data_IF_470395303431
#
_entry.id   IF_470395303431
#
_cell.length_a   1.000
_cell.length_b   1.000
_cell.length_c   1.000
_cell.angle_alpha   90.00
_cell.angle_beta   90.00
_cell.angle_gamma   90.00
#
_symmetry.space_group_name_H-M   'P 1'
#
loop_
_entity.id
_entity.type
_entity.pdbx_description
1 polymer ?
#
# COMPACT_ATOMS: atom_id res chain seq x y z
N UNK A 1 -63.33 16.06 18.38
CA UNK A 1 -62.17 14.93 18.11
C UNK A 1 -62.47 15.48 17.04
N UNK A 2 -61.05 16.07 16.73
CA UNK A 2 -60.08 16.42 15.35
C UNK A 2 -58.87 15.62 15.80
N UNK A 3 -58.79 14.83 14.47
CA UNK A 3 -57.46 14.05 14.93
C UNK A 3 -56.42 15.09 13.84
N UNK A 4 -55.18 14.95 14.49
CA UNK A 4 -53.90 16.39 13.74
C UNK A 4 -52.94 14.85 13.34
N UNK A 5 -53.34 15.13 11.58
CA UNK A 5 -52.18 14.15 11.45
C UNK A 5 -50.87 14.66 11.33
N UNK A 6 -50.20 14.13 11.79
CA UNK A 6 -48.19 14.45 12.46
C UNK A 6 -47.66 13.68 10.73
N UNK A 7 -47.24 14.60 9.67
CA UNK A 7 -46.25 14.25 8.78
C UNK A 7 -44.99 14.29 9.03
N UNK A 8 -44.03 13.19 9.25
CA UNK A 8 -42.49 12.70 9.59
C UNK A 8 -42.04 13.02 8.10
N UNK A 9 -41.09 13.94 8.22
CA UNK A 9 -40.27 14.40 6.47
C UNK A 9 -39.58 13.60 7.23
N UNK A 10 -38.62 12.80 6.50
CA UNK A 10 -37.53 11.78 6.78
C UNK A 10 -36.64 12.26 5.67
N UNK A 11 -35.71 13.63 6.11
CA UNK A 11 -34.30 13.91 5.35
C UNK A 11 -33.53 12.71 5.24
N UNK A 12 -33.76 11.82 3.61
CA UNK A 12 -32.70 11.46 3.69
C UNK A 12 -31.31 11.70 2.90
N UNK A 13 -30.60 11.95 4.07
CA UNK A 13 -29.68 12.52 3.66
C UNK A 13 -28.35 11.49 2.63
N UNK A 14 -27.80 11.82 1.86
CA UNK A 14 -27.35 10.61 1.05
C UNK A 14 -26.22 11.17 0.74
N UNK A 15 -25.40 10.69 1.51
CA UNK A 15 -24.05 10.43 2.01
C UNK A 15 -23.05 9.78 0.96
N UNK A 16 -22.73 10.48 -0.29
CA UNK A 16 -22.53 9.90 -0.95
C UNK A 16 -20.80 9.38 -0.74
N UNK A 17 -20.40 8.23 -0.60
CA UNK A 17 -19.55 7.61 -0.46
C UNK A 17 -19.00 6.93 -2.17
N UNK A 18 -18.10 7.76 -2.70
CA UNK A 18 -17.78 6.95 -4.01
C UNK A 18 -16.95 5.58 -3.29
N UNK A 19 -17.38 4.57 -3.30
CA UNK A 19 -16.51 3.44 -2.76
C UNK A 19 -16.38 2.81 -4.66
N UNK A 20 -14.98 2.98 -4.52
CA UNK A 20 -13.88 2.31 -5.63
C UNK A 20 -14.24 0.97 -5.27
N UNK A 21 -15.51 0.37 -5.54
CA UNK A 21 -15.41 -0.86 -5.27
C UNK A 21 -14.70 -1.78 -6.44
N UNK A 22 -13.48 -2.78 -6.20
CA UNK A 22 -12.94 -3.37 -7.08
C UNK A 22 -13.91 -4.11 -7.66
N UNK A 23 -14.82 -3.85 -9.06
CA UNK A 23 -16.19 -4.94 -9.20
C UNK A 23 -15.62 -5.92 -10.19
N UNK A 24 -15.26 -6.94 -9.59
CA UNK A 24 -15.11 -8.68 -10.05
C UNK A 24 -16.18 -9.33 -11.40
N UNK A 25 -16.43 -7.61 -12.02
CA UNK A 25 -16.74 -8.02 -13.62
C UNK A 25 -15.89 -8.54 -14.54
N UNK A 26 -16.07 -9.99 -14.96
CA UNK A 26 -15.00 -10.43 -16.04
C UNK A 26 -15.50 -10.18 -17.43
N UNK A 27 -16.33 -9.25 -17.64
CA UNK A 27 -16.81 -8.84 -18.72
C UNK A 27 -16.49 -7.52 -19.42
N UNK A 28 -15.57 -6.29 -18.50
CA UNK A 28 -16.05 -4.93 -19.29
C UNK A 28 -14.05 -4.92 -19.64
N UNK A 29 -13.69 -5.54 -20.03
CA UNK A 29 -12.32 -5.30 -21.01
C UNK A 29 -12.56 -3.53 -21.30
N UNK A 30 -12.27 -2.69 -20.52
CA UNK A 30 -11.89 -1.25 -19.94
C UNK A 30 -10.91 -1.64 -21.31
N UNK A 31 -10.14 -0.87 -22.07
CA UNK A 31 -9.23 -0.33 -22.99
C UNK A 31 -8.30 0.13 -22.21
N UNK A 32 -7.61 -1.16 -21.54
CA UNK A 32 -6.36 -0.70 -20.71
C UNK A 32 -5.32 -0.20 -21.32
N UNK A 33 -4.41 1.42 -21.43
CA UNK A 33 -3.57 1.82 -21.91
C UNK A 33 -2.02 0.70 -21.28
N UNK A 34 -1.98 -0.08 -21.97
CA UNK A 34 -0.72 -1.00 -21.48
C UNK A 34 1.01 -0.53 -22.26
N UNK A 35 1.78 -0.17 -21.57
CA UNK A 35 2.90 0.31 -22.30
C UNK A 35 4.65 0.02 -21.80
N UNK A 36 5.63 -0.33 -22.08
CA UNK A 36 6.73 -0.17 -22.34
C UNK A 36 7.63 0.73 -22.04
N UNK A 37 7.24 2.00 -22.01
CA UNK A 37 7.86 3.32 -21.76
C UNK A 37 8.45 3.63 -20.94
N UNK A 38 9.32 3.30 -20.75
CA UNK A 38 10.47 4.19 -19.39
C UNK A 38 10.56 5.50 -19.42
N UNK A 39 10.51 6.04 -20.42
CA UNK A 39 11.02 7.49 -20.26
C UNK A 39 10.64 8.58 -19.62
N UNK A 40 9.64 8.36 -18.30
CA UNK A 40 8.84 9.19 -17.47
C UNK A 40 9.53 8.64 -16.25
N UNK A 41 10.26 7.42 -15.99
CA UNK A 41 10.15 6.61 -14.92
C UNK A 41 11.97 6.90 -14.83
N UNK A 42 12.42 7.12 -13.20
CA UNK A 42 13.68 7.14 -12.62
C UNK A 42 14.33 6.04 -11.69
N UNK A 43 14.74 5.53 -11.79
CA UNK A 43 15.54 4.76 -10.34
C UNK A 43 15.80 5.85 -9.09
N UNK A 44 15.00 4.95 -8.34
CA UNK A 44 14.61 5.94 -6.87
C UNK A 44 15.93 6.34 -6.31
N UNK A 45 17.64 5.17 -6.47
CA UNK A 45 18.71 5.93 -5.47
C UNK A 45 19.27 6.90 -6.23
N UNK A 46 18.68 6.87 -7.76
CA UNK A 46 19.42 8.46 -8.56
C UNK A 46 18.89 9.63 -7.99
N UNK A 47 18.06 9.30 -7.01
CA UNK A 47 16.98 11.05 -6.86
C UNK A 47 17.02 10.98 -5.60
N UNK A 48 17.29 9.56 -4.61
CA UNK A 48 17.31 9.86 -3.01
C UNK A 48 18.64 8.54 -2.89
N UNK A 49 19.77 9.14 -3.03
CA UNK A 49 20.56 7.94 -2.68
C UNK A 49 20.75 7.35 -1.61
N UNK A 50 20.88 8.04 -0.39
CA UNK A 50 20.65 7.38 0.62
C UNK A 50 19.36 6.30 1.03
N UNK A 51 18.32 6.18 0.38
CA UNK A 51 17.34 5.07 0.31
C UNK A 51 17.74 3.79 0.90
N UNK A 52 17.25 3.56 1.33
CA UNK A 52 17.55 1.71 2.01
C UNK A 52 16.33 1.03 1.40
N UNK A 53 16.81 0.07 -0.02
CA UNK A 53 16.11 -1.11 -0.91
C UNK A 53 15.87 -2.51 0.32
N UNK A 54 14.33 -2.69 0.40
CA UNK A 54 14.65 -4.04 0.66
C UNK A 54 13.48 -4.77 -0.30
N UNK A 55 13.39 -4.39 -1.44
CA UNK A 55 12.14 -4.90 -2.60
C UNK A 55 12.15 -6.62 -2.38
N UNK A 56 10.89 -6.42 -1.59
CA UNK A 56 10.07 -7.82 -0.96
C UNK A 56 10.11 -8.67 -1.95
N UNK A 57 9.53 -8.16 -3.09
CA UNK A 57 9.07 -8.98 -4.58
C UNK A 57 9.99 -9.15 -5.34
N UNK A 58 11.49 -8.92 -5.49
CA UNK A 58 12.79 -9.42 -5.91
C UNK A 58 13.30 -10.60 -5.11
N UNK A 59 13.11 -10.69 -4.00
CA UNK A 59 13.44 -12.27 -2.63
C UNK A 59 12.33 -13.18 -2.85
N UNK A 60 12.42 -13.61 -2.03
CA UNK A 60 11.64 -14.95 -1.49
C UNK A 60 10.36 -14.57 0.20
N UNK A 61 11.02 -13.31 0.73
CA UNK A 61 10.49 -13.05 1.78
C UNK A 61 9.44 -12.22 1.55
N UNK A 62 8.21 -12.52 1.16
CA UNK A 62 7.18 -12.08 0.60
C UNK A 62 5.94 -12.99 0.78
N UNK A 63 4.64 -12.94 0.66
CA UNK A 63 3.60 -13.52 1.06
C UNK A 63 3.20 -14.70 -0.26
N UNK A 64 3.54 -14.85 -0.74
CA UNK A 64 4.33 -16.08 -2.28
C UNK A 64 5.30 -16.85 -1.98
N UNK A 65 6.13 -16.25 -0.92
CA UNK A 65 7.30 -17.20 -1.07
C UNK A 65 8.59 -17.61 -1.93
N UNK A 66 8.41 -16.89 -3.49
CA UNK A 66 9.26 -16.69 -4.14
C UNK A 66 9.38 -15.63 -4.96
N UNK A 67 10.52 -14.97 -5.49
CA UNK A 67 10.41 -13.98 -6.66
C UNK A 67 9.45 -14.24 -7.48
N UNK A 68 9.10 -12.33 -7.61
CA UNK A 68 7.89 -12.19 -8.39
C UNK A 68 8.02 -11.69 -9.81
N UNK A 69 7.36 -12.03 -10.68
CA UNK A 69 7.54 -12.22 -12.36
C UNK A 69 7.92 -10.69 -12.39
N UNK A 70 8.93 -9.88 -12.95
CA UNK A 70 9.07 -9.17 -13.57
C UNK A 70 10.20 -8.29 -12.83
N UNK A 71 10.46 -8.57 -11.47
CA UNK A 71 11.61 -8.16 -10.80
C UNK A 71 12.72 -9.05 -11.32
N UNK A 72 13.32 -7.98 -12.14
CA UNK A 72 14.93 -8.72 -12.84
C UNK A 72 16.09 -8.25 -12.06
N UNK A 73 16.12 -6.95 -11.16
CA UNK A 73 17.24 -6.76 -10.52
C UNK A 73 16.33 -6.08 -8.80
N UNK A 74 16.95 -5.83 -7.92
CA UNK A 74 16.75 -5.76 -6.50
C UNK A 74 16.67 -3.73 -6.53
N UNK A 75 15.92 -3.15 -6.98
CA UNK A 75 15.99 -1.69 -7.53
C UNK A 75 14.44 -1.48 -7.51
N UNK A 76 14.39 -0.07 -7.22
CA UNK A 76 12.92 0.12 -7.40
C UNK A 76 12.96 1.82 -8.05
N UNK A 77 11.58 1.42 -8.99
CA UNK A 77 11.41 2.88 -10.01
C UNK A 77 10.47 3.30 -9.48
N UNK A 78 10.11 4.74 -9.80
CA UNK A 78 8.98 5.64 -10.20
C UNK A 78 8.74 6.10 -11.17
N UNK A 79 8.08 6.81 -11.63
CA UNK A 79 7.66 8.21 -12.54
C UNK A 79 8.40 9.32 -11.65
N UNK A 80 8.83 10.16 -12.17
CA UNK A 80 9.78 11.42 -12.61
C UNK A 80 8.82 12.21 -11.53
N UNK A 81 7.47 12.12 -11.37
CA UNK A 81 7.05 13.11 -10.68
C UNK A 81 7.00 12.95 -9.18
N UNK A 82 6.47 11.40 -8.94
CA UNK A 82 6.65 10.67 -7.70
C UNK A 82 7.94 10.62 -6.78
N UNK A 83 8.81 10.45 -7.80
CA UNK A 83 10.36 10.42 -7.33
C UNK A 83 10.97 12.00 -6.71
N UNK A 84 10.42 13.07 -7.18
CA UNK A 84 10.57 14.30 -7.09
C UNK A 84 10.02 14.65 -5.68
N UNK A 85 8.54 14.13 -5.67
CA UNK A 85 7.80 14.17 -4.32
C UNK A 85 8.01 12.88 -3.56
N UNK A 86 9.15 12.22 -3.53
CA UNK A 86 9.44 11.17 -2.95
C UNK A 86 11.10 11.25 -1.99
N UNK A 87 12.06 12.35 -2.92
CA UNK A 87 12.54 13.28 -2.49
C UNK A 87 12.36 14.34 -1.37
N UNK A 88 11.49 14.84 -1.34
CA UNK A 88 10.80 15.99 -0.83
C UNK A 88 10.44 15.33 0.70
N UNK A 89 10.08 14.13 0.84
CA UNK A 89 9.60 13.57 1.71
C UNK A 89 11.12 12.92 2.38
N UNK A 90 11.85 12.32 1.55
CA UNK A 90 13.17 11.99 2.38
C UNK A 90 13.97 13.04 3.53
N UNK A 91 14.14 14.34 2.37
CA UNK A 91 14.57 15.02 3.32
C UNK A 91 13.69 15.88 4.32
N UNK A 92 12.13 15.23 4.58
CA UNK A 92 11.47 15.70 5.67
C UNK A 92 11.74 15.17 6.92
N UNK A 93 11.74 13.45 6.72
CA UNK A 93 12.07 12.60 7.37
C UNK A 93 13.54 12.97 7.90
N UNK A 94 14.46 12.80 7.09
CA UNK A 94 15.83 13.20 7.63
C UNK A 94 15.99 14.36 8.49
N UNK A 95 15.47 15.32 8.29
CA UNK A 95 15.89 15.92 9.52
C UNK A 95 14.99 16.12 10.87
N UNK A 96 14.19 15.20 10.79
CA UNK A 96 13.90 14.25 12.31
C UNK A 96 14.71 13.03 12.50
N UNK A 97 15.34 12.29 11.60
CA UNK A 97 16.53 11.27 12.23
C UNK A 97 15.93 10.15 11.30
N UNK A 98 15.27 10.10 10.48
CA UNK A 98 15.04 8.74 9.77
C UNK A 98 15.40 8.87 8.36
N UNK A 99 15.97 7.38 8.03
CA UNK A 99 15.97 7.43 6.28
C UNK A 99 14.66 6.64 5.93
N UNK A 100 14.51 6.76 4.36
CA UNK A 100 12.94 5.95 3.81
C UNK A 100 13.61 4.45 3.36
N UNK A 101 12.77 3.44 4.05
CA UNK A 101 13.17 2.02 3.45
C UNK A 101 11.77 1.61 2.67
N UNK A 102 12.75 1.21 1.30
CA UNK A 102 11.24 1.01 0.52
C UNK A 102 11.59 -0.64 0.58
N UNK A 103 10.17 -1.22 0.31
CA UNK A 103 9.47 -2.57 -0.12
C UNK A 103 9.14 -2.90 -1.48
N UNK A 104 8.52 -1.97 -2.17
CA UNK A 104 8.41 -2.08 -3.17
C UNK A 104 7.88 -0.66 -3.56
N UNK A 105 7.93 -0.64 -5.50
CA UNK A 105 7.32 0.73 -5.59
C UNK A 105 6.80 0.62 -7.28
N UNK A 106 7.10 0.70 -8.16
CA UNK A 106 6.88 0.76 -9.38
C UNK A 106 6.65 -0.92 -9.40
N UNK A 107 5.38 -1.36 -10.11
CA UNK A 107 4.82 -3.15 -9.72
C UNK A 107 4.59 -3.32 -11.21
N UNK A 108 5.48 -4.13 -12.34
CA UNK A 108 4.75 -4.39 -13.59
C UNK A 108 3.77 -5.40 -13.47
N UNK A 109 2.80 -5.32 -14.97
CA UNK A 109 1.20 -6.40 -15.08
C UNK A 109 1.82 -7.40 -14.68
N UNK A 110 3.15 -7.89 -14.89
CA UNK A 110 3.34 -9.54 -14.88
C UNK A 110 3.35 -9.65 -13.39
N UNK A 111 3.95 -9.02 -12.10
CA UNK A 111 4.02 -8.67 -11.27
C UNK A 111 2.24 -9.35 -10.73
N UNK A 112 1.61 -8.63 -11.21
CA UNK A 112 0.15 -8.78 -10.01
C UNK A 112 -0.63 -10.13 -10.88
N UNK A 113 -0.33 -10.33 -12.30
CA UNK A 113 -0.93 -11.37 -12.62
C UNK A 113 0.13 -12.88 -12.03
N UNK A 114 1.16 -12.50 -11.90
CA UNK A 114 1.99 -13.32 -10.61
C UNK A 114 1.15 -13.64 -9.13
N UNK A 115 0.94 -12.50 -8.69
CA UNK A 115 -0.30 -12.27 -7.67
C UNK A 115 -1.57 -13.35 -7.74
N UNK A 116 -2.39 -13.38 -8.68
CA UNK A 116 -3.41 -13.50 -8.68
C UNK A 116 -3.09 -14.74 -9.13
N UNK A 117 -2.37 -15.30 -10.22
CA UNK A 117 -2.04 -17.32 -9.88
C UNK A 117 -1.69 -17.71 -9.25
N UNK A 118 -1.13 -17.18 -8.13
CA UNK A 118 -0.96 -17.76 -6.93
C UNK A 118 -2.34 -17.64 -5.63
N UNK A 119 -3.04 -16.57 -6.05
CA UNK A 119 -4.02 -16.79 -5.15
C UNK A 119 -4.89 -17.51 -5.67
N UNK A 120 -5.00 -18.00 -7.20
CA UNK A 120 -5.91 -19.16 -7.38
C UNK A 120 -5.96 -20.97 -7.04
N UNK A 121 -4.65 -19.94 -6.45
CA UNK A 121 -3.98 -21.99 -6.60
C UNK A 121 -3.99 -22.05 -4.93
N UNK A 122 -4.94 -22.42 -4.22
CA UNK A 122 -5.74 -22.52 -2.83
C UNK A 122 -4.90 -23.88 -1.72
N UNK A 123 -3.70 -24.43 -2.89
CA UNK A 123 -2.78 -25.12 -2.02
C UNK A 123 -1.27 -24.56 -1.43
N UNK A 124 -1.16 -23.67 -2.28
CA UNK A 124 -0.34 -23.02 -2.05
C UNK A 124 0.06 -21.91 -0.72
N UNK A 125 0.27 -22.92 0.28
CA UNK A 125 0.10 -21.93 1.67
C UNK A 125 1.35 -21.54 2.54
N UNK A 126 2.56 -21.77 1.48
CA UNK A 126 3.79 -21.98 1.96
C UNK A 126 4.34 -20.64 2.69
N UNK A 127 3.98 -19.40 2.85
CA UNK A 127 3.76 -18.25 3.74
C UNK A 127 2.70 -18.03 4.33
N UNK A 128 2.11 -18.59 4.23
CA UNK A 128 0.21 -18.92 5.29
C UNK A 128 1.04 -18.11 6.53
N UNK A 129 1.89 -19.19 7.60
CA UNK A 129 2.12 -18.56 8.82
C UNK A 129 2.55 -17.22 8.90
N UNK A 130 3.09 -16.40 8.16
CA UNK A 130 3.69 -15.76 8.17
C UNK A 130 3.22 -14.11 7.56
N UNK A 131 2.15 -14.49 6.59
CA UNK A 131 1.44 -13.25 6.47
C UNK A 131 0.03 -13.13 6.65
N UNK A 132 -0.45 -14.49 6.24
CA UNK A 132 -1.92 -14.74 6.11
C UNK A 132 -2.78 -15.76 7.39
N UNK A 133 -1.97 -15.83 8.45
CA UNK A 133 -2.23 -17.52 9.40
C UNK A 133 -3.95 -17.22 9.54
N UNK A 134 -4.54 -15.91 9.93
CA UNK A 134 -5.99 -16.68 10.43
C UNK A 134 -6.94 -16.27 8.80
N UNK A 135 -6.69 -15.98 7.72
CA UNK A 135 -7.20 -16.17 6.67
C UNK A 135 -7.49 -17.58 5.78
N UNK A 136 -8.04 -17.97 4.84
CA UNK A 136 -8.02 -18.54 3.66
C UNK A 136 -7.75 -17.60 2.54
N UNK A 137 -7.24 -18.54 1.86
CA UNK A 137 -6.69 -18.02 0.21
C UNK A 137 -8.13 -17.92 -0.41
N UNK A 138 -8.98 -18.64 -0.04
CA UNK A 138 -10.42 -18.26 -0.90
C UNK A 138 -11.30 -16.66 -0.36
N UNK A 139 -10.35 -16.41 0.56
CA UNK A 139 -11.38 -14.87 0.89
C UNK A 139 -10.21 -13.81 -0.08
N UNK A 140 -9.34 -13.96 -0.27
CA UNK A 140 -8.20 -12.87 -1.28
C UNK A 140 -8.72 -12.04 -1.57
N UNK A 141 -9.53 -12.75 -2.81
CA UNK A 141 -10.37 -11.68 -3.99
C UNK A 141 -11.54 -11.02 -3.32
N UNK A 142 -12.62 -11.36 -2.61
CA UNK A 142 -13.79 -11.22 -2.16
C UNK A 142 -13.34 -9.96 -1.13
N UNK A 143 -12.06 -10.33 -0.97
CA UNK A 143 -12.05 -8.88 0.20
C UNK A 143 -11.08 -8.13 -0.05
N UNK A 144 -10.86 -7.70 -1.16
CA UNK A 144 -10.05 -6.94 -2.19
C UNK A 144 -8.10 -7.40 -1.69
N UNK A 145 -7.66 -8.15 -1.30
CA UNK A 145 -6.43 -8.39 -0.67
C UNK A 145 -5.84 -8.48 -1.50
N UNK A 146 -6.62 -9.05 -3.16
CA UNK A 146 -5.95 -9.70 -4.20
C UNK A 146 -6.48 -8.62 -5.39
N UNK A 147 -6.32 -7.91 -6.24
CA UNK A 147 -6.40 -7.17 -7.44
C UNK A 147 -6.10 -7.33 -8.94
N UNK A 148 -6.79 -7.53 -9.41
CA UNK A 148 -6.36 -8.04 -10.99
C UNK A 148 -5.68 -6.45 -11.53
N UNK A 149 -5.78 -5.23 -11.26
CA UNK A 149 -5.38 -4.15 -11.42
C UNK A 149 -4.39 -3.69 -10.25
N UNK A 150 -3.08 -2.90 -9.99
CA UNK A 150 -2.75 -2.26 -8.63
C UNK A 150 -2.24 -0.76 -9.08
N UNK A 151 -2.48 0.13 -8.64
CA UNK A 151 -1.54 1.42 -8.54
C UNK A 151 -0.35 1.16 -8.43
N UNK A 152 0.30 0.36 -7.97
CA UNK A 152 1.93 0.34 -8.45
C UNK A 152 2.19 0.10 -10.11
N UNK A 153 1.38 -0.66 -10.47
CA UNK A 153 1.73 -0.69 -11.98
C UNK A 153 1.30 0.70 -12.65
N UNK A 154 0.90 1.62 -12.47
CA UNK A 154 0.97 3.36 -12.70
C UNK A 154 1.77 3.83 -12.44
N UNK A 155 2.66 3.49 -11.68
CA UNK A 155 4.33 4.04 -11.12
C UNK A 155 4.50 5.32 -10.41
N UNK A 156 3.11 5.29 -9.74
CA UNK A 156 3.23 6.74 -8.77
C UNK A 156 2.93 6.07 -7.45
N UNK A 157 2.87 4.81 -7.21
CA UNK A 157 2.34 4.03 -5.94
C UNK A 157 3.91 3.52 -5.24
N UNK A 158 4.41 3.31 -3.80
CA UNK A 158 5.15 3.37 -3.39
C UNK A 158 4.66 2.58 -1.70
N UNK A 159 5.67 1.20 -1.41
CA UNK A 159 5.39 0.82 -0.06
C UNK A 159 6.82 0.90 0.62
N UNK A 160 6.55 1.84 1.95
CA UNK A 160 7.63 2.21 2.39
C UNK A 160 7.57 2.26 4.13
N UNK A 161 8.90 2.47 4.72
CA UNK A 161 8.66 2.26 6.12
C UNK A 161 9.95 3.36 6.58
N UNK A 162 9.70 3.74 7.82
CA UNK A 162 11.26 4.86 8.23
C UNK A 162 12.22 3.84 8.92
N UNK A 163 13.52 4.15 9.01
CA UNK A 163 14.68 3.49 9.45
C UNK A 163 15.21 4.89 10.05
N UNK A 164 15.89 4.49 11.66
CA UNK A 164 15.97 5.26 12.71
C UNK A 164 18.06 5.11 12.09
N UNK A 165 18.26 6.62 12.05
CA UNK A 165 19.57 6.88 11.58
C UNK A 165 20.45 6.67 12.75
N UNK A 166 20.61 6.56 14.03
CA UNK A 166 20.38 6.53 15.60
C UNK A 166 20.58 5.21 15.78
N UNK A 167 19.99 4.16 15.74
CA UNK A 167 19.89 2.99 16.18
C UNK A 167 20.29 1.87 14.81
N UNK A 168 19.90 2.33 13.62
CA UNK A 168 20.78 1.80 12.48
C UNK A 168 19.66 0.47 12.42
N UNK A 169 18.47 0.86 12.86
CA UNK A 169 17.17 -0.51 12.32
C UNK A 169 16.23 -0.01 12.08
N UNK A 170 15.27 -0.68 11.15
CA UNK A 170 13.57 -0.01 10.93
C UNK A 170 13.23 -0.03 12.40
N UNK A 171 12.26 0.94 11.92
CA UNK A 171 11.44 1.65 13.13
C UNK A 171 10.03 0.22 13.07
N UNK A 172 9.49 0.39 14.27
CA UNK A 172 8.85 -0.97 14.48
C UNK A 172 7.23 0.32 14.33
N UNK A 173 6.85 -0.52 13.23
CA UNK A 173 5.25 -0.04 13.32
C UNK A 173 3.90 -0.92 13.62
N UNK A 174 4.72 -1.80 14.26
CA UNK A 174 3.62 -2.81 15.23
C UNK A 174 3.32 -4.22 14.22
N UNK A 175 3.56 -3.95 13.32
CA UNK A 175 2.93 -4.91 12.26
C UNK A 175 4.07 -4.77 11.02
N UNK A 176 3.97 -6.22 10.54
CA UNK A 176 5.04 -6.86 9.25
C UNK A 176 4.11 -6.04 7.51
N UNK A 177 5.13 -5.35 6.65
CA UNK A 177 4.20 -5.29 5.75
C UNK A 177 3.98 -6.65 4.57
N UNK A 178 2.76 -6.14 4.31
CA UNK A 178 2.06 -7.46 3.61
C UNK A 178 1.36 -8.00 4.25
N UNK A 179 1.16 -7.85 5.66
CA UNK A 179 0.12 -8.59 6.54
C UNK A 179 -0.98 -8.38 6.34
N UNK A 180 -1.97 -9.54 5.74
CA UNK A 180 -3.48 -9.81 5.35
C UNK A 180 -4.23 -9.65 6.66
N UNK A 181 -3.97 -8.44 7.25
CA UNK A 181 -5.66 -8.07 8.60
C UNK A 181 -5.58 -7.10 8.95
N UNK A 182 -6.33 -6.74 9.39
CA UNK A 182 -7.11 -5.42 10.23
C UNK A 182 -5.82 -4.80 10.52
N UNK A 183 -4.66 -5.07 11.09
CA UNK A 183 -3.65 -4.70 11.92
C UNK A 183 -3.02 -4.20 11.32
N UNK A 184 -3.06 -4.23 10.11
CA UNK A 184 -1.96 -3.38 8.58
C UNK A 184 -3.32 -2.61 8.34
N UNK A 185 -3.98 -2.07 8.96
CA UNK A 185 -5.16 -0.60 8.55
C UNK A 185 -4.40 0.31 9.37
N UNK A 186 -4.36 1.74 8.82
CA UNK A 186 -4.01 3.08 9.74
C UNK A 186 -4.42 3.46 10.51
N UNK A 187 -5.86 2.89 10.22
CA UNK A 187 -6.58 3.26 11.64
C UNK A 187 -6.67 1.95 13.25
N UNK A 188 -5.70 1.00 12.79
CA UNK A 188 -6.13 0.11 13.76
C UNK A 188 -5.21 0.48 14.75
N UNK A 189 -6.07 0.51 15.85
CA UNK A 189 -5.84 1.00 17.84
C UNK A 189 -5.76 2.50 17.58
N UNK A 190 -6.47 3.26 16.52
CA UNK A 190 -6.19 4.67 16.56
C UNK A 190 -7.01 5.43 15.76
N UNK A 191 -6.92 6.59 15.61
CA UNK A 191 -7.78 7.80 14.56
C UNK A 191 -6.44 8.10 13.67
N UNK A 192 -6.06 7.88 12.49
CA UNK A 192 -5.20 8.14 11.36
C UNK A 192 -5.34 10.06 11.45
N UNK A 193 -6.11 10.07 11.32
CA UNK A 193 -6.90 11.88 11.05
C UNK A 193 -6.46 12.80 11.88
N UNK A 194 -6.48 12.57 13.13
CA UNK A 194 -6.19 12.80 14.23
C UNK A 194 -4.76 12.98 14.93
N UNK A 195 -4.31 11.60 14.57
CA UNK A 195 -3.27 11.12 15.67
C UNK A 195 -3.63 10.69 16.86
N UNK A 196 -4.66 10.04 17.03
CA UNK A 196 -5.10 10.15 18.60
C UNK A 196 -4.95 8.72 18.68
N UNK A 197 -4.43 7.90 19.56
CA UNK A 197 -4.23 6.44 19.61
C UNK A 197 -5.23 6.25 21.06
N UNK A 198 -6.25 5.38 20.59
CA UNK A 198 -7.47 4.74 21.39
C UNK A 198 -7.45 3.35 21.83
N UNK A 199 -5.92 2.94 21.74
CA UNK A 199 -6.34 1.60 21.86
C UNK A 199 -7.67 0.29 21.23
N UNK A 200 -8.29 0.84 20.14
CA UNK A 200 -9.24 -0.01 20.02
C UNK A 200 -9.06 -0.49 18.73
N UNK A 201 -8.94 -2.06 19.41
CA UNK A 201 -8.73 -3.00 17.92
C UNK A 201 -9.65 -4.11 17.79
N UNK A 202 -11.05 -3.41 18.19
CA UNK A 202 -12.23 -4.57 17.65
C UNK A 202 -12.55 -4.79 16.25
N UNK A 203 -11.87 -4.68 15.48
CA UNK A 203 -12.09 -4.98 13.72
C UNK A 203 -11.18 -6.49 14.22
N UNK A 204 -10.11 -6.34 14.98
CA UNK A 204 -9.23 -7.53 14.99
C UNK A 204 -9.68 -8.94 15.48
N UNK A 205 -9.58 -10.01 14.21
CA UNK A 205 -10.40 -11.60 14.47
C UNK A 205 -9.94 -12.41 15.43
N UNK A 206 -8.37 -11.82 15.64
CA UNK A 206 -7.95 -12.71 16.60
C UNK A 206 -8.01 -13.07 18.42
N UNK A 207 -8.29 -13.98 18.60
CA UNK A 207 -8.21 -14.00 20.27
C UNK A 207 -6.54 -14.62 21.02
N UNK A 208 -6.40 -13.80 21.74
CA UNK A 208 -6.41 -12.24 22.21
C UNK A 208 -6.43 -11.48 20.87
N UNK A 209 -7.16 -10.53 20.63
CA UNK A 209 -7.04 -9.46 20.24
C UNK A 209 -5.63 -8.88 20.14
N UNK A 210 -5.16 -8.92 18.71
CA UNK A 210 -3.72 -8.07 18.69
C UNK A 210 -4.24 -6.32 18.85
N UNK A 211 -3.00 -6.09 19.06
CA UNK A 211 -3.10 -4.40 19.26
C UNK A 211 -2.11 -4.27 18.95
N UNK A 212 -1.72 -2.60 18.62
CA UNK A 212 -0.43 -2.37 18.70
C UNK A 212 -0.16 -1.14 19.83
N UNK A 213 0.95 -0.75 20.13
CA UNK A 213 1.70 0.00 20.85
C UNK A 213 1.44 1.33 21.07
N UNK A 214 0.95 2.77 21.87
CA UNK A 214 0.82 3.64 20.90
C UNK A 214 2.26 4.36 20.61
N UNK A 215 3.33 4.23 21.17
CA UNK A 215 4.46 4.20 20.31
C UNK A 215 4.62 4.04 18.69
N UNK A 216 4.31 2.83 18.34
CA UNK A 216 3.72 2.13 17.00
C UNK A 216 3.18 2.73 15.87
N UNK A 217 1.86 3.19 16.60
CA UNK A 217 0.56 4.10 15.91
C UNK A 217 1.45 5.50 15.68
N UNK A 218 2.12 5.81 16.83
CA UNK A 218 2.68 7.09 16.00
C UNK A 218 4.01 6.99 15.36
N UNK A 219 4.46 6.14 15.05
CA UNK A 219 5.46 6.06 14.62
C UNK A 219 5.05 5.91 12.89
N UNK A 220 3.73 5.20 12.96
CA UNK A 220 2.77 5.12 11.27
C UNK A 220 2.61 6.87 11.08
N UNK A 221 2.00 7.74 11.56
CA UNK A 221 1.48 9.14 12.40
C UNK A 221 2.83 9.75 11.53
N UNK A 222 3.99 9.63 12.04
CA UNK A 222 4.86 10.23 11.48
C UNK A 222 5.30 10.06 10.17
N UNK A 223 5.38 8.97 9.57
CA UNK A 223 5.16 7.98 7.98
C UNK A 223 4.44 8.91 7.55
N UNK A 224 2.79 8.46 8.29
CA UNK A 224 1.75 9.21 7.29
C UNK A 224 1.99 10.79 6.96
N UNK A 225 2.30 11.67 7.67
CA UNK A 225 1.87 12.88 7.97
C UNK A 225 3.01 13.00 6.66
N UNK A 226 4.44 12.98 6.96
CA UNK A 226 5.40 13.43 5.82
C UNK A 226 5.12 12.66 4.33
N UNK A 227 4.23 11.91 4.30
CA UNK A 227 3.87 11.52 2.90
C UNK A 227 2.73 12.18 2.47
N UNK A 228 1.73 13.04 3.60
CA UNK A 228 1.14 13.88 2.79
C UNK A 228 1.20 15.24 2.88
N UNK A 229 2.22 15.85 3.09
CA UNK A 229 2.34 16.83 3.16
C UNK A 229 3.03 17.23 1.97
N UNK A 230 4.07 16.26 1.16
CA UNK A 230 4.62 15.94 -0.08
C UNK A 230 3.90 15.83 -0.65
N UNK A 231 2.43 15.84 -0.77
CA UNK A 231 1.84 15.27 -2.21
C UNK A 231 1.26 13.49 -2.31
N UNK A 232 1.50 12.78 -1.22
CA UNK A 232 1.40 11.50 -1.58
C UNK A 232 -0.16 11.14 -0.38
N UNK A 233 -1.20 10.35 -0.85
CA UNK A 233 -2.52 9.53 -0.05
C UNK A 233 -2.12 8.63 0.11
N UNK A 234 -2.85 8.24 1.65
CA UNK A 234 -2.23 7.04 2.12
C UNK A 234 -3.62 5.94 1.86
N UNK A 235 -3.15 4.67 1.39
CA UNK A 235 -4.39 3.79 1.66
C UNK A 235 -5.25 3.40 2.58
N UNK A 236 -6.11 3.20 3.03
CA UNK A 236 -7.08 3.01 4.08
C UNK A 236 -6.81 1.44 4.50
N UNK A 237 -6.04 0.59 3.93
CA UNK A 237 -6.15 -0.48 4.54
C UNK A 237 -4.97 -0.95 4.86
N UNK A 238 -3.67 -0.12 4.36
CA UNK A 238 -2.22 -0.70 4.68
C UNK A 238 -1.37 0.54 4.97
N UNK A 239 -0.87 0.72 6.01
CA UNK A 239 -0.29 1.58 6.65
C UNK A 239 0.99 1.81 5.74
N UNK A 240 1.26 1.31 5.09
CA UNK A 240 2.75 1.56 4.18
C UNK A 240 2.57 2.08 3.26
N UNK A 241 1.36 1.59 2.67
CA UNK A 241 1.03 2.34 0.92
C UNK A 241 0.39 3.52 0.67
N UNK A 242 1.20 4.28 -0.20
CA UNK A 242 0.98 5.82 -0.27
C UNK A 242 1.09 5.99 -2.09
N UNK A 243 -0.04 6.14 -2.53
CA UNK A 243 -0.42 6.78 -4.07
C UNK A 243 -0.06 8.65 -3.93
N UNK A 244 0.93 8.92 -5.22
CA UNK A 244 0.81 10.09 -5.53
C UNK A 244 -0.56 10.71 -5.89
N UNK A 245 -0.98 12.00 -5.46
CA UNK A 245 -2.41 12.50 -5.61
C UNK A 245 -2.68 13.00 -7.15
N UNK A 246 -1.74 13.35 -7.53
CA UNK A 246 -1.51 14.03 -9.05
C UNK A 246 -0.79 13.16 -9.74
N UNK A 247 -1.32 12.03 -9.94
CA UNK A 247 -0.22 10.76 -10.60
C UNK A 247 -0.41 11.31 -12.20
N UNK A 248 0.74 11.09 -12.73
CA UNK A 248 0.73 11.87 -14.45
C UNK A 248 0.25 10.58 -15.29
N UNK A 249 -0.01 8.64 -15.01
CA UNK A 249 -0.39 8.51 -15.56
C UNK A 249 -1.57 7.75 -14.65
N UNK A 250 -3.00 8.12 -14.29
CA UNK A 250 -4.04 7.52 -13.37
C UNK A 250 -5.06 6.44 -14.27
N UNK A 251 -4.44 6.26 -15.65
CA UNK A 251 -5.19 5.51 -16.68
C UNK A 251 -3.88 4.31 -17.30
N UNK A 252 -2.81 4.29 -17.20
CA UNK A 252 -1.70 3.65 -17.74
C UNK A 252 -1.18 2.41 -16.98
N UNK A 253 -0.71 1.54 -17.63
CA UNK A 253 -0.33 0.54 -16.89
C UNK A 253 0.58 -0.21 -17.51
N UNK A 254 1.92 0.29 -16.83
CA UNK A 254 3.42 0.09 -17.35
C UNK A 254 3.57 -1.76 -17.28
N UNK A 255 4.29 -2.27 -18.45
CA UNK A 255 4.47 -3.40 -18.23
C UNK A 255 5.83 -3.97 -18.28
N UNK A 256 6.60 -3.33 -18.22
CA UNK A 256 8.40 -3.27 -18.59
C UNK A 256 8.45 -3.84 -17.45
N UNK A 257 9.68 -4.65 -16.72
CA UNK A 257 10.70 -5.07 -16.14
C UNK A 257 11.15 -4.18 -15.13
N UNK A 258 11.49 -4.57 -13.93
CA UNK A 258 11.71 -3.84 -12.23
C UNK A 258 13.57 -3.95 -12.61
N UNK A 259 14.28 -3.20 -12.98
CA UNK A 259 15.63 -3.02 -13.27
C UNK A 259 16.15 -1.70 -13.10
N UNK A 260 17.40 -1.47 -13.11
CA UNK A 260 18.22 -0.08 -12.67
C UNK A 260 17.96 0.48 -14.73
N UNK A 261 17.40 1.58 -14.24
CA UNK A 261 17.74 1.82 -15.84
C UNK A 261 18.49 3.00 -16.06
N UNK A 262 18.87 2.81 -17.59
CA UNK A 262 20.28 3.38 -18.50
C UNK A 262 20.03 5.19 -18.29
N UNK A 263 21.04 5.69 -17.79
CA UNK A 263 21.15 6.67 -17.65
C UNK A 263 21.26 7.62 -19.16
#
# INVERSE_FOLDING_TARGET
MKQVKLWMIAAILICGTTIVSCSSDKNKEANVNETEDTSQFVTITDVVPDVILEIRYFGTYNFVGTRIDGYEEPTALLTKQAADSLKAVSDDVKAQGYRLKIYDAYRPQKGVDHFVRWAEDINDTLMKAYFYPDLDKSVLFPQDYICLKSGHTRGSTIDLTLFDMNTEKEIDMGGTFDWFGPESHPDFCGNPETGEYTGDNSESPTEPKRSITPEQFQNRMILRQAMQRHGFKPFDTEWWHFTLKDEPFPDTYFTFPVKQLSK
#
